data_IF_714374533712
#
_entry.id   IF_714374533712
#
_cell.length_a   1.000
_cell.length_b   1.000
_cell.length_c   1.000
_cell.angle_alpha   90.00
_cell.angle_beta   90.00
_cell.angle_gamma   90.00
#
_symmetry.space_group_name_H-M   'P 1'
#
loop_
_entity.id
_entity.type
_entity.pdbx_description
1 polymer ?
#
# COMPACT_ATOMS: atom_id res chain seq x y z
N UNK A 1 -33.81 -44.05 -28.34
CA UNK A 1 -33.26 -42.64 -27.92
C UNK A 1 -33.05 -41.85 -26.63
N UNK A 2 -32.22 -42.27 -25.86
CA UNK A 2 -32.18 -41.85 -24.28
C UNK A 2 -31.76 -40.29 -24.60
N UNK A 3 -32.35 -39.65 -23.19
CA UNK A 3 -31.77 -39.18 -23.05
C UNK A 3 -32.81 -38.32 -21.45
N UNK A 4 -32.01 -38.83 -20.81
CA UNK A 4 -32.61 -37.81 -19.28
C UNK A 4 -31.64 -36.71 -19.19
N UNK A 5 -33.04 -35.93 -18.25
CA UNK A 5 -32.90 -34.57 -17.81
C UNK A 5 -32.76 -34.66 -16.90
N UNK A 6 -31.30 -34.61 -15.90
CA UNK A 6 -30.94 -34.80 -14.57
C UNK A 6 -31.04 -33.29 -14.15
N UNK A 7 -30.96 -32.69 -12.68
CA UNK A 7 -30.99 -31.52 -12.45
C UNK A 7 -28.88 -31.39 -12.11
N UNK A 8 -28.53 -30.42 -11.40
CA UNK A 8 -27.88 -29.94 -11.04
C UNK A 8 -27.69 -28.65 -10.42
N UNK A 9 -28.10 -28.05 -9.23
CA UNK A 9 -28.12 -26.68 -8.63
C UNK A 9 -27.01 -26.12 -8.73
N UNK A 10 -27.54 -24.50 -9.09
CA UNK A 10 -25.90 -23.40 -8.37
C UNK A 10 -25.94 -23.08 -7.34
N UNK A 11 -24.38 -23.26 -6.98
CA UNK A 11 -24.51 -22.77 -5.39
C UNK A 11 -25.15 -21.65 -4.90
N UNK A 12 -26.06 -20.98 -4.16
CA UNK A 12 -26.55 -19.73 -3.60
C UNK A 12 -25.23 -19.69 -2.77
N UNK A 13 -24.66 -18.41 -2.85
CA UNK A 13 -23.68 -17.72 -2.37
C UNK A 13 -24.66 -17.15 -0.83
N UNK A 14 -24.63 -17.52 0.51
CA UNK A 14 -25.49 -17.25 1.80
C UNK A 14 -23.77 -16.40 2.35
N UNK A 15 -24.78 -14.93 2.12
CA UNK A 15 -24.29 -13.89 2.97
C UNK A 15 -23.47 -14.60 4.41
N UNK A 16 -23.13 -14.91 5.13
CA UNK A 16 -23.16 -14.97 6.50
C UNK A 16 -21.86 -15.48 7.33
N UNK A 17 -20.86 -15.23 7.13
CA UNK A 17 -19.44 -15.83 7.25
C UNK A 17 -18.22 -14.51 6.97
N UNK A 18 -18.32 -13.32 7.79
CA UNK A 18 -17.56 -12.35 7.43
C UNK A 18 -17.82 -11.28 8.56
N UNK A 19 -18.17 -11.90 9.73
CA UNK A 19 -18.23 -11.00 10.95
C UNK A 19 -17.48 -11.37 12.12
N UNK A 20 -15.94 -11.29 12.20
CA UNK A 20 -15.23 -11.30 13.46
C UNK A 20 -13.76 -11.08 13.19
N UNK A 21 -13.58 -10.22 12.86
CA UNK A 21 -12.22 -9.64 13.62
C UNK A 21 -12.15 -7.94 13.72
N UNK A 22 -13.25 -6.96 13.48
CA UNK A 22 -13.14 -5.82 13.46
C UNK A 22 -13.43 -5.14 14.77
N UNK A 23 -13.46 -5.75 16.07
CA UNK A 23 -13.32 -4.79 17.03
C UNK A 23 -12.47 -4.37 17.73
N UNK A 24 -11.42 -4.80 17.63
CA UNK A 24 -10.15 -3.92 18.50
C UNK A 24 -9.33 -3.16 17.83
N UNK A 25 -9.53 -2.95 16.55
CA UNK A 25 -8.71 -1.67 15.98
C UNK A 25 -9.71 -0.68 15.91
N UNK A 26 -11.03 -0.37 16.05
CA UNK A 26 -11.90 0.61 16.09
C UNK A 26 -11.31 1.51 17.65
N UNK A 27 -11.20 1.18 18.19
CA UNK A 27 -11.65 2.13 19.55
C UNK A 27 -9.95 3.11 19.63
N UNK A 28 -8.66 2.22 19.38
CA UNK A 28 -7.06 2.81 19.46
C UNK A 28 -7.42 4.01 17.80
N UNK A 29 -7.95 3.42 16.65
CA UNK A 29 -8.21 4.42 15.80
C UNK A 29 -8.80 5.41 15.46
N UNK A 30 -10.25 5.28 17.05
CA UNK A 30 -11.19 6.67 17.43
C UNK A 30 -9.98 8.02 17.99
N UNK A 31 -9.20 7.31 19.18
CA UNK A 31 -8.56 8.05 19.74
C UNK A 31 -7.46 8.37 19.18
N UNK A 32 -6.62 8.18 18.42
CA UNK A 32 -5.70 8.44 17.14
C UNK A 32 -6.33 9.15 16.37
N UNK A 33 -7.39 9.26 15.68
CA UNK A 33 -8.17 10.16 14.69
C UNK A 33 -8.75 11.51 15.34
N UNK A 34 -8.74 11.57 16.79
CA UNK A 34 -9.16 13.10 16.54
C UNK A 34 -8.27 13.91 17.81
N UNK A 35 -6.93 13.19 18.27
CA UNK A 35 -5.58 13.45 18.69
C UNK A 35 -4.68 13.84 17.98
N UNK A 36 -4.17 13.32 16.78
CA UNK A 36 -3.26 13.15 15.73
C UNK A 36 -3.60 14.79 15.06
N UNK A 37 -4.54 14.82 14.74
CA UNK A 37 -4.69 16.07 13.99
C UNK A 37 -4.70 17.07 14.89
N UNK A 38 -4.43 17.51 16.28
CA UNK A 38 -4.15 18.44 16.71
C UNK A 38 -2.67 18.53 17.67
N UNK A 39 -2.05 17.13 17.40
CA UNK A 39 -0.74 17.23 17.85
C UNK A 39 -0.01 18.31 17.12
N UNK A 40 1.17 18.79 17.66
CA UNK A 40 2.26 19.73 16.64
C UNK A 40 2.74 18.11 15.51
N UNK A 41 2.74 19.13 14.22
CA UNK A 41 3.52 18.22 13.53
C UNK A 41 4.31 17.27 13.38
N UNK A 42 5.90 17.62 14.00
CA UNK A 42 6.71 16.92 14.50
C UNK A 42 6.06 15.40 15.74
N UNK A 43 5.42 15.45 16.15
CA UNK A 43 4.40 14.44 17.36
C UNK A 43 4.19 13.49 16.16
N UNK A 44 2.94 14.01 15.69
CA UNK A 44 1.91 13.72 14.73
C UNK A 44 2.98 12.44 13.52
N UNK A 45 4.15 12.67 13.59
CA UNK A 45 4.51 12.41 12.31
C UNK A 45 5.51 11.40 12.83
N UNK A 46 5.89 12.09 14.28
CA UNK A 46 6.95 10.71 15.11
C UNK A 46 5.97 9.25 15.54
N UNK A 47 4.77 9.63 15.98
CA UNK A 47 3.48 8.25 15.95
C UNK A 47 2.95 7.58 14.36
N UNK A 48 3.13 8.62 13.90
CA UNK A 48 2.76 8.05 12.23
C UNK A 48 3.60 7.16 11.44
N UNK A 49 5.03 6.93 11.94
CA UNK A 49 6.12 6.47 11.37
C UNK A 49 6.62 5.30 12.73
N UNK A 50 5.93 5.52 13.54
CA UNK A 50 6.40 3.76 14.50
C UNK A 50 4.79 3.22 14.80
N UNK A 51 3.90 3.86 13.89
CA UNK A 51 2.49 3.06 13.39
C UNK A 51 3.14 2.26 12.48
N UNK A 52 3.79 2.88 11.02
CA UNK A 52 3.81 2.47 10.03
C UNK A 52 5.15 1.29 9.99
N UNK A 53 6.07 1.56 10.79
CA UNK A 53 7.05 0.95 10.96
C UNK A 53 6.57 -0.51 11.68
N UNK A 54 5.64 -0.38 12.69
CA UNK A 54 4.71 -1.56 13.22
C UNK A 54 4.38 -2.30 12.16
N UNK A 55 3.54 -1.79 11.15
CA UNK A 55 2.59 -2.33 10.97
C UNK A 55 3.58 -3.39 9.49
N UNK A 56 4.78 -2.42 8.72
CA UNK A 56 5.10 -3.39 7.92
C UNK A 56 5.73 -4.12 8.41
N UNK A 57 6.73 -4.53 10.27
CA UNK A 57 6.97 -5.41 10.49
C UNK A 57 6.09 -6.41 11.08
N UNK A 58 4.49 -6.28 11.11
CA UNK A 58 3.98 -7.40 11.67
C UNK A 58 2.87 -7.82 10.17
N UNK A 59 3.29 -7.51 9.42
CA UNK A 59 2.52 -7.69 8.42
C UNK A 59 2.81 -8.90 7.55
N UNK A 60 1.88 -9.97 7.28
CA UNK A 60 2.42 -11.00 6.70
C UNK A 60 1.85 -11.11 5.39
N UNK A 61 3.21 -10.48 4.10
CA UNK A 61 2.99 -11.02 3.03
C UNK A 61 3.04 -12.14 2.05
N UNK A 62 3.25 -12.58 3.09
CA UNK A 62 3.13 -14.23 2.46
C UNK A 62 1.45 -14.35 2.46
N UNK A 63 0.57 -13.96 3.05
CA UNK A 63 -0.58 -14.03 2.65
C UNK A 63 -1.17 -13.26 1.42
N UNK A 64 -0.63 -12.74 0.69
CA UNK A 64 -0.85 -12.06 -0.12
C UNK A 64 -1.41 -12.88 -1.62
N UNK A 65 -2.81 -12.43 -1.68
CA UNK A 65 -3.05 -13.24 -3.22
C UNK A 65 -1.92 -13.94 -4.54
N UNK A 66 -1.16 -13.06 -4.32
CA UNK A 66 -0.22 -13.27 -5.58
C UNK A 66 0.84 -13.62 -5.11
N UNK A 67 1.28 -14.11 -3.88
CA UNK A 67 2.50 -14.96 -3.71
C UNK A 67 2.82 -16.41 -4.42
N UNK A 68 1.97 -17.19 -4.89
CA UNK A 68 2.15 -18.39 -5.86
C UNK A 68 2.89 -17.33 -7.18
N UNK A 69 2.12 -16.81 -7.21
CA UNK A 69 3.10 -15.84 -8.77
C UNK A 69 4.46 -15.05 -8.89
N UNK A 70 4.45 -14.83 -7.39
CA UNK A 70 5.71 -14.20 -6.83
C UNK A 70 6.93 -15.31 -6.67
N UNK A 71 6.69 -16.38 -5.98
CA UNK A 71 7.27 -17.55 -6.12
C UNK A 71 7.99 -18.11 -6.95
N UNK A 72 7.19 -18.04 -8.43
CA UNK A 72 7.39 -18.56 -8.90
C UNK A 72 7.93 -17.57 -10.09
N UNK A 73 7.61 -16.23 -10.40
CA UNK A 73 8.59 -15.17 -11.11
C UNK A 73 10.29 -14.54 -10.52
N UNK A 74 9.65 -14.55 -9.10
CA UNK A 74 11.35 -13.82 -8.44
C UNK A 74 11.87 -14.80 -7.60
N UNK A 75 13.24 -14.93 -8.31
CA UNK A 75 14.44 -16.19 -7.88
C UNK A 75 15.51 -14.89 -7.08
N UNK A 76 16.57 -16.04 -5.79
CA UNK A 76 17.39 -15.26 -5.39
C UNK A 76 18.19 -14.63 -6.33
N UNK A 77 18.63 -13.25 -5.92
CA UNK A 77 19.47 -12.50 -6.74
C UNK A 77 19.02 -11.67 -7.85
N UNK A 78 17.66 -11.63 -7.71
CA UNK A 78 17.06 -11.13 -9.58
C UNK A 78 17.19 -9.80 -8.65
N UNK A 79 16.81 -8.53 -10.01
CA UNK A 79 16.14 -7.71 -9.76
C UNK A 79 14.70 -7.62 -9.78
N UNK A 80 14.10 -6.36 -8.97
CA UNK A 80 12.13 -6.58 -9.21
C UNK A 80 12.39 -5.29 -9.17
N UNK A 81 11.16 -4.56 -9.73
CA UNK A 81 10.61 -3.16 -9.46
C UNK A 81 8.96 -2.92 -9.01
N UNK A 82 8.77 -2.67 -7.63
CA UNK A 82 7.79 -2.27 -7.35
C UNK A 82 7.51 -1.06 -7.02
N UNK A 83 6.22 -0.96 -8.05
CA UNK A 83 5.59 0.55 -8.29
C UNK A 83 4.49 0.51 -7.54
N UNK A 84 4.37 1.78 -6.99
CA UNK A 84 3.22 1.71 -5.76
C UNK A 84 3.35 1.30 -4.97
N UNK A 85 4.61 1.55 -4.20
CA UNK A 85 5.24 0.34 -2.81
C UNK A 85 4.71 0.94 -1.85
N UNK A 86 4.04 2.08 -1.69
CA UNK A 86 3.28 2.33 -0.55
C UNK A 86 4.45 2.61 0.41
N UNK A 87 4.02 2.75 1.52
CA UNK A 87 4.96 1.97 2.96
C UNK A 87 5.88 1.34 3.17
N UNK A 88 5.85 0.38 2.07
CA UNK A 88 6.84 -0.64 1.99
C UNK A 88 6.34 -2.33 2.53
N UNK A 89 5.01 -2.47 2.39
CA UNK A 89 4.97 -3.25 3.29
C UNK A 89 5.11 -4.91 1.94
N UNK A 90 5.01 -4.89 0.55
CA UNK A 90 4.97 -5.85 -0.64
C UNK A 90 6.48 -5.50 -1.11
N UNK A 91 7.58 -4.38 -0.86
CA UNK A 91 8.63 -4.47 -0.85
C UNK A 91 9.54 -4.67 -0.28
N UNK A 92 9.22 -4.99 1.27
CA UNK A 92 10.09 -6.11 2.34
C UNK A 92 9.59 -7.11 2.15
N UNK A 93 8.96 -8.06 1.30
CA UNK A 93 8.66 -9.46 0.71
C UNK A 93 9.68 -9.98 -0.31
N UNK A 94 9.00 -8.80 -1.21
CA UNK A 94 10.43 -8.89 -2.15
C UNK A 94 11.71 -8.67 -1.78
N UNK A 95 12.59 -8.18 -1.05
CA UNK A 95 13.72 -8.11 -0.52
C UNK A 95 13.87 -8.81 0.04
N UNK A 96 13.01 -9.52 1.11
CA UNK A 96 12.92 -10.97 1.69
C UNK A 96 13.33 -12.15 0.49
N UNK A 97 12.62 -12.42 -0.62
CA UNK A 97 12.57 -13.26 -1.63
C UNK A 97 13.66 -13.00 -2.50
N UNK A 98 14.29 -11.69 -3.16
CA UNK A 98 15.16 -11.81 -3.88
C UNK A 98 16.77 -12.21 -2.99
N UNK A 99 16.41 -11.98 -1.73
CA UNK A 99 17.79 -11.75 -0.40
C UNK A 99 18.88 -10.91 -0.81
N UNK A 100 19.77 -11.04 -0.07
CA UNK A 100 21.23 -9.95 -0.24
C UNK A 100 21.87 -9.80 -1.84
N UNK A 101 21.97 -10.22 -2.61
CA UNK A 101 22.65 -10.26 -3.27
C UNK A 101 21.43 -9.71 -5.00
N UNK A 102 19.90 -9.92 -4.73
CA UNK A 102 19.16 -9.04 -5.45
C UNK A 102 19.20 -7.77 -5.14
N UNK A 103 18.42 -7.38 -5.57
CA UNK A 103 17.94 -5.87 -5.80
C UNK A 103 16.32 -5.44 -5.92
N UNK A 104 15.82 -4.59 -5.05
CA UNK A 104 14.47 -3.92 -5.20
C UNK A 104 14.53 -2.36 -5.46
N UNK A 105 13.33 -2.31 -6.24
CA UNK A 105 13.79 -0.52 -6.71
C UNK A 105 12.14 -0.36 -6.37
N UNK A 106 12.20 0.26 -5.13
CA UNK A 106 10.28 0.56 -4.39
C UNK A 106 10.37 2.09 -5.06
N UNK A 107 9.10 1.99 -5.89
CA UNK A 107 8.65 3.49 -6.19
C UNK A 107 7.10 4.11 -5.63
N UNK A 108 7.77 5.03 -4.92
CA UNK A 108 6.44 5.73 -4.30
C UNK A 108 5.96 7.04 -4.48
N UNK A 109 5.37 7.63 -5.97
CA UNK A 109 4.92 8.73 -6.62
C UNK A 109 4.72 9.93 -4.61
N UNK A 110 3.96 9.49 -3.99
CA UNK A 110 3.02 10.88 -2.95
C UNK A 110 4.02 10.71 -1.93
N UNK A 111 4.78 12.22 -1.45
CA UNK A 111 5.63 12.40 -0.62
C UNK A 111 5.23 11.51 1.03
N UNK A 112 4.27 11.75 1.20
CA UNK A 112 4.12 11.44 2.72
C UNK A 112 4.41 9.68 3.04
N UNK A 113 4.06 9.55 2.04
CA UNK A 113 4.14 7.80 1.93
C UNK A 113 5.53 7.54 1.50
N UNK A 114 6.30 8.27 0.23
CA UNK A 114 7.62 7.82 0.45
C UNK A 114 8.47 8.30 1.56
N UNK A 115 8.22 9.34 2.20
CA UNK A 115 8.85 9.73 3.37
C UNK A 115 8.51 8.08 4.79
N UNK A 116 7.78 7.45 4.81
CA UNK A 116 7.69 6.74 5.13
C UNK A 116 7.92 5.50 4.95
N UNK A 117 8.19 5.08 3.29
CA UNK A 117 8.52 3.91 2.55
C UNK A 117 9.84 4.03 2.98
N UNK A 118 11.17 5.34 2.79
CA UNK A 118 12.40 5.57 2.87
C UNK A 118 12.58 5.68 4.47
N UNK A 119 11.72 5.86 5.42
CA UNK A 119 12.07 5.43 7.16
C UNK A 119 12.01 4.39 7.11
N UNK A 120 10.81 3.28 6.51
CA UNK A 120 10.89 2.06 7.01
C UNK A 120 11.98 1.14 6.38
N UNK A 121 12.49 1.67 5.26
CA UNK A 121 13.71 0.93 4.42
C UNK A 121 14.93 0.71 5.26
N UNK A 122 15.29 2.54 6.22
CA UNK A 122 16.52 2.69 6.96
C UNK A 122 16.24 1.52 8.21
N UNK A 123 14.99 1.53 8.68
CA UNK A 123 14.72 1.10 9.92
C UNK A 123 14.52 -0.26 10.17
N UNK A 124 14.36 -0.91 8.88
CA UNK A 124 14.10 -2.18 8.93
C UNK A 124 15.58 -3.06 8.03
N UNK A 125 16.40 -2.06 7.86
CA UNK A 125 17.82 -1.82 7.20
C UNK A 125 17.67 -2.99 6.16
N UNK A 126 16.74 -2.93 5.09
CA UNK A 126 16.65 -3.55 3.98
C UNK A 126 17.77 -2.97 2.83
N UNK A 127 18.51 -3.58 2.93
CA UNK A 127 20.14 -3.18 2.32
C UNK A 127 20.13 -3.67 0.87
N UNK A 128 19.04 -3.92 0.23
CA UNK A 128 18.78 -4.47 -1.19
C UNK A 128 17.88 -3.65 -1.67
N UNK A 129 17.31 -2.40 -0.93
CA UNK A 129 16.11 -1.58 -1.38
C UNK A 129 16.56 -0.39 -1.71
N UNK A 130 16.29 0.03 -2.74
CA UNK A 130 16.04 1.25 -3.41
C UNK A 130 14.66 2.13 -3.42
N UNK A 131 14.33 3.40 -3.08
CA UNK A 131 13.14 3.89 -2.50
C UNK A 131 13.13 4.75 -3.38
N UNK A 132 12.53 5.13 -5.05
CA UNK A 132 12.63 6.04 -5.31
C UNK A 132 11.33 7.30 -5.34
N UNK A 133 11.27 8.43 -5.46
CA UNK A 133 9.97 9.43 -5.46
C UNK A 133 9.65 9.91 -6.74
N UNK A 134 8.98 8.87 -7.17
CA UNK A 134 8.65 9.17 -8.70
C UNK A 134 7.06 8.47 -9.36
N UNK A 135 6.24 9.24 -9.81
CA UNK A 135 5.21 8.26 -10.93
C UNK A 135 6.20 7.44 -11.80
N UNK A 136 5.31 6.25 -12.20
CA UNK A 136 6.07 5.40 -14.01
C UNK A 136 5.12 6.62 -14.96
N UNK A 137 5.55 6.98 -15.71
CA UNK A 137 4.62 7.33 -16.72
C UNK A 137 5.44 7.29 -18.24
N UNK A 138 4.98 7.26 -19.32
CA UNK A 138 5.37 7.41 -20.59
C UNK A 138 6.25 8.51 -21.01
N UNK A 139 6.79 9.15 -20.40
CA UNK A 139 7.13 11.04 -20.52
C UNK A 139 7.98 11.57 -19.34
N UNK A 140 8.58 12.21 -19.23
CA UNK A 140 9.59 13.12 -18.18
C UNK A 140 8.07 14.26 -17.55
N UNK A 141 8.55 14.66 -16.49
CA UNK A 141 8.30 15.97 -16.22
C UNK A 141 7.51 16.17 -14.63
N UNK A 142 5.99 16.39 -14.24
CA UNK A 142 5.38 16.40 -13.45
C UNK A 142 4.14 16.29 -13.45
N UNK A 143 3.07 15.83 -12.51
CA UNK A 143 1.58 14.79 -12.65
C UNK A 143 1.17 15.57 -11.63
N UNK A 144 -0.02 15.69 -11.63
CA UNK A 144 -0.95 15.89 -10.23
C UNK A 144 -1.70 14.38 -9.94
N UNK A 145 -1.55 14.82 -8.98
CA UNK A 145 -2.20 13.39 -8.14
C UNK A 145 -3.50 13.75 -6.92
N UNK A 146 -4.51 13.35 -7.32
CA UNK A 146 -5.82 13.36 -6.59
C UNK A 146 -5.56 12.18 -5.70
N UNK A 147 -5.70 12.54 -4.47
CA UNK A 147 -5.89 11.87 -3.35
C UNK A 147 -6.91 11.86 -2.55
N UNK A 148 -8.10 11.53 -2.79
CA UNK A 148 -9.26 11.38 -1.61
C UNK A 148 -9.32 11.15 -0.47
N UNK A 149 -9.68 12.21 0.14
CA UNK A 149 -10.06 11.95 1.45
C UNK A 149 -11.18 10.88 2.21
N UNK A 150 -10.94 10.06 3.03
CA UNK A 150 -12.13 8.87 3.70
C UNK A 150 -13.20 10.50 4.63
N UNK A 151 -14.26 10.15 4.34
CA UNK A 151 -15.50 11.00 5.29
C UNK A 151 -14.89 11.55 6.65
N UNK A 152 -14.15 10.69 6.97
CA UNK A 152 -13.42 11.09 8.64
C UNK A 152 -12.24 11.76 8.39
N UNK A 153 -11.90 12.38 7.25
CA UNK A 153 -10.53 13.41 6.82
C UNK A 153 -9.66 12.52 6.89
N UNK A 154 -9.43 11.00 7.02
CA UNK A 154 -8.12 10.55 7.02
C UNK A 154 -8.10 10.26 5.24
N UNK A 155 -6.50 10.26 4.98
CA UNK A 155 -6.20 10.42 3.41
C UNK A 155 -6.27 8.57 3.00
N UNK A 156 -6.84 8.50 1.68
CA UNK A 156 -7.49 7.34 0.77
C UNK A 156 -6.03 7.12 -0.02
N UNK A 157 -5.31 6.94 -0.01
CA UNK A 157 -3.74 6.47 -0.78
C UNK A 157 -4.43 5.36 -2.28
N UNK A 158 -4.90 4.45 -1.79
CA UNK A 158 -5.64 3.25 -2.12
C UNK A 158 -6.50 3.83 -3.65
N UNK A 159 -6.60 4.99 -3.52
CA UNK A 159 -8.03 5.94 -4.54
C UNK A 159 -7.05 6.84 -5.27
N UNK A 160 -5.85 7.13 -4.90
CA UNK A 160 -5.15 8.00 -5.94
C UNK A 160 -5.31 7.62 -7.08
N UNK A 161 -5.50 9.08 -8.03
CA UNK A 161 -5.26 8.90 -9.68
C UNK A 161 -4.73 10.42 -10.08
N UNK A 162 -4.28 10.26 -11.26
CA UNK A 162 -3.82 11.16 -11.91
C UNK A 162 -5.27 11.68 -12.38
N UNK A 163 -4.99 13.63 -12.10
CA UNK A 163 -5.83 14.59 -12.84
C UNK A 163 -6.18 15.22 -12.03
N UNK A 164 -6.75 16.44 -11.85
CA UNK A 164 -7.51 17.15 -11.08
C UNK A 164 -9.07 16.83 -10.75
N UNK A 165 -9.64 16.83 -9.47
CA UNK A 165 -10.81 16.68 -9.18
C UNK A 165 -11.19 17.88 -8.35
N UNK A 166 -12.22 18.59 -9.38
CA UNK A 166 -12.73 19.60 -8.56
C UNK A 166 -13.96 19.90 -7.69
N UNK A 167 -13.82 18.84 -7.07
CA UNK A 167 -14.97 18.75 -5.69
C UNK A 167 -13.43 18.88 -4.16
N UNK A 168 -13.24 20.29 -4.43
CA UNK A 168 -12.25 20.81 -3.31
C UNK A 168 -12.30 20.68 -1.94
N UNK A 169 -13.46 19.80 -1.26
CA UNK A 169 -14.11 19.80 -0.17
C UNK A 169 -13.33 18.14 0.55
N UNK A 170 -12.92 17.04 -0.70
CA UNK A 170 -12.86 15.69 -0.45
C UNK A 170 -11.43 15.15 -1.14
N UNK A 171 -10.36 15.97 -1.55
CA UNK A 171 -9.32 15.70 -2.38
C UNK A 171 -8.27 16.72 -2.00
N UNK A 172 -7.43 15.95 -1.83
CA UNK A 172 -5.78 16.87 -1.97
C UNK A 172 -5.10 16.22 -3.30
N UNK A 173 -4.46 17.71 -4.00
CA UNK A 173 -3.75 17.44 -5.09
C UNK A 173 -2.27 17.49 -4.60
N UNK A 174 -1.40 16.63 -5.11
CA UNK A 174 -0.41 16.78 -5.12
C UNK A 174 0.51 16.30 -6.32
N UNK A 175 1.70 17.59 -6.59
CA UNK A 175 2.45 17.30 -7.81
C UNK A 175 3.66 16.45 -7.17
N UNK A 176 3.76 15.63 -8.28
CA UNK A 176 5.15 14.70 -8.17
C UNK A 176 5.34 14.24 -9.21
N UNK A 177 6.96 14.43 -9.05
CA UNK A 177 7.66 14.27 -10.75
C UNK A 177 7.38 12.71 -11.43
N UNK A 178 7.20 12.66 -12.46
CA UNK A 178 7.23 11.35 -13.59
C UNK A 178 8.28 11.29 -13.96
N UNK A 179 8.72 9.56 -14.39
CA UNK A 179 9.52 9.34 -14.96
C UNK A 179 9.27 8.33 -16.01
N UNK A 180 10.21 7.98 -17.34
CA UNK A 180 10.04 7.23 -18.13
C UNK A 180 10.95 5.75 -17.63
#
# INVERSE_FOLDING_TARGET
MEETAAANEAPRHDGSETRRSASAGSFKSFVARRVLPRLPNAIARRIRRAYYLRLVRTSQPDQLPCRPVVEALVQTGDGVVDIGANIGVFTRYLADRVGPKGRVWAIEPVPETFDALAFNVRRLKLRNVEPIHCAVSDREGFVTMSIPRFHDGAENYYRAKIGETDRADAVRNVRVPVRS
#
